data_IF_459674944859
#
_entry.id   IF_459674944859
#
_cell.length_a   1.000
_cell.length_b   1.000
_cell.length_c   1.000
_cell.angle_alpha   90.00
_cell.angle_beta   90.00
_cell.angle_gamma   90.00
#
_symmetry.space_group_name_H-M   'P 1'
#
loop_
_entity.id
_entity.type
_entity.pdbx_description
1 polymer ?
#
# COMPACT_ATOMS: atom_id res chain seq x y z
N UNK A 1 -8.56 -9.44 -14.74
CA UNK A 1 -8.83 -7.85 -14.26
C UNK A 1 -8.60 -7.44 -14.61
N UNK A 2 -9.45 -5.63 -14.54
CA UNK A 2 -9.32 -4.45 -15.12
C UNK A 2 -8.67 -4.04 -16.06
N UNK A 3 -8.29 -4.01 -17.30
CA UNK A 3 -7.18 -3.23 -18.10
C UNK A 3 -7.51 -1.93 -18.50
N UNK A 4 -7.43 -0.92 -17.57
CA UNK A 4 -8.29 0.36 -17.51
C UNK A 4 -7.67 1.04 -16.23
N UNK A 5 -7.66 2.33 -16.17
CA UNK A 5 -7.64 3.19 -14.96
C UNK A 5 -8.76 3.27 -14.03
N UNK A 6 -8.66 2.81 -12.98
CA UNK A 6 -9.33 2.91 -11.90
C UNK A 6 -9.10 3.53 -10.30
N UNK A 7 -10.74 3.85 -9.52
CA UNK A 7 -10.07 3.75 -8.09
C UNK A 7 -11.03 2.86 -7.29
N UNK A 8 -10.40 2.19 -6.24
CA UNK A 8 -10.95 1.26 -5.44
C UNK A 8 -10.16 1.51 -3.83
N UNK A 9 -10.85 0.78 -3.19
CA UNK A 9 -10.25 0.60 -1.86
C UNK A 9 -9.83 -0.93 -1.81
N UNK A 10 -8.92 -1.20 -1.09
CA UNK A 10 -8.03 -2.54 -1.39
C UNK A 10 -8.78 -2.96 0.20
N UNK A 11 -9.22 -4.53 -0.26
CA UNK A 11 -9.60 -4.96 1.37
C UNK A 11 -9.07 -6.33 1.27
N UNK A 12 -8.83 -7.00 2.82
CA UNK A 12 -8.76 -8.92 3.01
C UNK A 12 -9.03 -9.02 3.94
N UNK A 13 -8.92 -9.98 3.97
CA UNK A 13 -9.93 -10.75 5.62
C UNK A 13 -9.39 -10.38 6.51
N UNK A 14 -8.87 -8.94 7.03
CA UNK A 14 -8.59 -8.15 8.36
C UNK A 14 -9.37 -6.61 8.19
N UNK A 15 -9.86 -6.53 7.01
CA UNK A 15 -10.96 -5.20 6.78
C UNK A 15 -9.59 -4.40 5.96
N UNK A 16 -10.16 -3.40 5.37
CA UNK A 16 -9.73 -2.19 4.48
C UNK A 16 -8.06 -1.78 4.02
N UNK A 17 -7.48 -1.80 3.95
CA UNK A 17 -6.01 -1.58 3.82
C UNK A 17 -6.05 0.37 4.22
N UNK A 18 -5.55 0.64 5.18
CA UNK A 18 -4.77 2.27 5.19
C UNK A 18 -3.61 2.45 5.76
N UNK A 19 -3.83 3.24 6.27
CA UNK A 19 -2.42 3.49 7.06
C UNK A 19 -2.51 3.94 8.43
N UNK A 20 -1.57 3.96 9.40
CA UNK A 20 -1.20 4.27 10.56
C UNK A 20 -0.91 5.62 11.06
N UNK A 21 -2.37 6.95 11.12
CA UNK A 21 -2.06 8.23 11.35
C UNK A 21 -1.27 8.38 12.93
N UNK A 22 0.22 9.02 12.63
CA UNK A 22 1.06 9.76 14.30
C UNK A 22 0.39 10.75 14.14
N UNK A 23 -0.02 11.50 14.96
CA UNK A 23 -0.22 12.95 15.10
C UNK A 23 1.09 13.50 15.40
N UNK A 24 1.72 14.42 14.58
CA UNK A 24 2.37 14.94 14.58
C UNK A 24 3.01 15.33 15.58
N UNK A 25 2.59 15.74 16.76
CA UNK A 25 3.26 16.27 17.92
C UNK A 25 4.27 15.06 18.52
N UNK A 26 3.91 13.58 18.34
CA UNK A 26 4.44 12.87 18.58
C UNK A 26 5.44 12.68 18.03
N UNK A 27 5.85 13.14 16.90
CA UNK A 27 7.34 13.00 16.05
C UNK A 27 6.73 14.53 15.34
N UNK A 28 7.51 15.46 16.24
CA UNK A 28 7.13 16.74 15.48
C UNK A 28 7.91 16.92 13.77
N UNK A 29 9.23 16.37 13.47
CA UNK A 29 10.29 16.81 12.27
C UNK A 29 10.53 15.03 12.02
N UNK A 30 10.35 13.65 12.69
CA UNK A 30 11.36 12.70 12.08
C UNK A 30 10.87 11.32 12.56
N UNK A 31 9.53 10.78 11.90
CA UNK A 31 9.71 9.21 12.33
C UNK A 31 9.21 8.69 11.15
N UNK A 32 10.09 8.95 9.79
CA UNK A 32 10.50 8.09 8.52
C UNK A 32 10.18 6.83 9.05
N UNK A 33 10.28 5.86 9.87
CA UNK A 33 10.24 4.56 10.30
C UNK A 33 8.95 3.58 10.13
N UNK A 34 7.49 4.63 10.30
CA UNK A 34 6.67 4.15 10.08
C UNK A 34 4.83 4.50 9.74
N UNK A 35 5.58 6.24 9.48
CA UNK A 35 4.55 6.92 8.92
C UNK A 35 4.38 6.65 7.75
N UNK A 36 3.31 6.23 6.75
CA UNK A 36 2.62 6.04 6.01
C UNK A 36 2.83 4.66 5.23
N UNK A 37 3.02 3.58 6.20
CA UNK A 37 3.40 2.07 6.08
C UNK A 37 2.02 1.76 5.99
N UNK A 38 1.52 0.85 5.19
CA UNK A 38 0.31 0.12 4.83
C UNK A 38 0.59 -0.57 6.12
N UNK A 39 -1.16 -0.66 6.80
CA UNK A 39 -1.79 -1.76 7.75
C UNK A 39 -3.11 -2.11 7.19
N UNK A 40 -3.78 -3.35 8.27
CA UNK A 40 -4.75 -3.55 7.96
C UNK A 40 -5.96 -2.32 8.94
N UNK A 41 -7.26 -2.39 8.43
CA UNK A 41 -8.27 -1.54 9.26
C UNK A 41 -8.49 -2.58 11.27
N UNK A 42 -8.63 -3.94 10.55
CA UNK A 42 -8.62 -4.62 11.95
C UNK A 42 -7.52 -5.57 12.39
N UNK A 43 -7.12 -5.20 13.49
CA UNK A 43 -6.79 -6.18 14.23
C UNK A 43 -6.21 -6.15 15.65
N UNK A 44 -6.75 -6.88 16.47
CA UNK A 44 -6.35 -7.55 17.70
C UNK A 44 -6.08 -6.80 19.07
N UNK A 45 -7.08 -5.26 18.82
CA UNK A 45 -7.32 -4.64 19.75
C UNK A 45 -6.64 -3.36 19.67
N UNK A 46 -5.67 -2.88 18.88
CA UNK A 46 -5.33 -1.23 18.33
C UNK A 46 -6.37 -1.07 17.69
N UNK A 47 -6.41 0.39 18.03
CA UNK A 47 -7.20 1.48 17.51
C UNK A 47 -7.21 2.97 18.03
N UNK A 48 -6.78 3.74 17.98
CA UNK A 48 -7.18 5.57 17.69
C UNK A 48 -6.36 5.88 16.30
N UNK A 49 -5.84 5.11 15.76
CA UNK A 49 -5.11 6.03 14.63
C UNK A 49 -4.73 5.60 13.48
N UNK A 50 -6.07 4.58 13.01
CA UNK A 50 -6.03 4.00 11.56
C UNK A 50 -6.91 5.40 10.90
N UNK A 51 -6.38 5.06 9.51
CA UNK A 51 -6.95 6.04 8.44
C UNK A 51 -7.43 5.07 7.02
N UNK A 52 -8.63 4.77 6.92
CA UNK A 52 -8.11 4.11 5.62
C UNK A 52 -8.00 4.44 4.16
N UNK A 53 -7.94 4.28 3.08
CA UNK A 53 -7.18 4.84 1.93
C UNK A 53 -7.97 4.15 0.99
N UNK A 54 -8.43 5.07 -0.39
CA UNK A 54 -8.83 4.54 -1.64
C UNK A 54 -7.48 4.60 -2.45
N UNK A 55 -7.55 3.92 -3.41
CA UNK A 55 -5.69 3.71 -3.84
C UNK A 55 -6.86 4.17 -5.70
N UNK A 56 -5.58 4.57 -6.68
CA UNK A 56 -6.03 4.55 -7.82
C UNK A 56 -4.77 3.60 -8.36
N UNK A 57 -5.83 2.76 -9.36
CA UNK A 57 -4.72 2.35 -10.25
C UNK A 57 -4.79 2.66 -11.57
N UNK A 58 -3.46 2.62 -11.89
CA UNK A 58 -3.26 2.54 -13.26
C UNK A 58 -2.32 2.10 -14.36
N UNK A 59 -3.30 1.53 -15.01
CA UNK A 59 -3.09 0.50 -15.78
C UNK A 59 -1.60 0.54 -16.68
N UNK A 60 -0.71 -0.45 -16.55
CA UNK A 60 0.00 0.15 -17.70
C UNK A 60 0.23 -1.45 -18.79
N UNK A 61 -0.03 -2.31 -18.59
CA UNK A 61 -0.01 -3.90 -19.63
C UNK A 61 -0.71 -4.48 -18.97
N UNK A 62 -1.05 -5.62 -19.58
CA UNK A 62 -1.30 -7.19 -19.61
C UNK A 62 -0.31 -8.08 -19.58
N UNK A 63 0.32 -9.04 -18.48
CA UNK A 63 1.41 -10.76 -19.19
C UNK A 63 1.00 -11.55 -18.55
N UNK A 64 0.90 -12.35 -19.81
CA UNK A 64 0.87 -13.53 -19.22
C UNK A 64 -0.76 -13.49 -18.23
N UNK A 65 -0.81 -14.63 -17.28
CA UNK A 65 -1.65 -14.15 -15.85
C UNK A 65 -2.25 -12.74 -15.16
N UNK A 66 -1.28 -11.93 -15.07
CA UNK A 66 -0.75 -10.89 -14.33
C UNK A 66 -1.08 -9.54 -15.38
N UNK A 67 -1.93 -8.72 -14.66
CA UNK A 67 -2.00 -7.23 -15.12
C UNK A 67 -1.22 -6.19 -13.57
N UNK A 68 -0.87 -5.24 -14.90
CA UNK A 68 0.30 -4.16 -13.80
C UNK A 68 0.02 -3.34 -13.74
N UNK A 69 0.13 -2.85 -12.86
CA UNK A 69 -0.37 -1.20 -12.11
C UNK A 69 0.85 -0.22 -11.97
N UNK A 70 0.37 1.01 -12.08
CA UNK A 70 0.99 1.82 -10.84
C UNK A 70 0.20 2.18 -9.85
N UNK A 71 0.19 2.53 -8.20
CA UNK A 71 -0.72 2.48 -7.56
C UNK A 71 -0.36 3.40 -6.92
N UNK A 72 -1.10 4.28 -6.89
CA UNK A 72 -1.42 5.65 -5.89
C UNK A 72 -2.26 5.48 -4.74
N UNK A 73 -2.47 6.63 -3.95
CA UNK A 73 -3.46 7.05 -2.88
C UNK A 73 -4.55 8.27 -3.58
N UNK A 74 -5.54 8.12 -3.78
CA UNK A 74 -6.79 8.55 -4.52
C UNK A 74 -6.98 9.64 -3.74
N UNK A 75 -7.06 9.62 -2.53
CA UNK A 75 -7.76 10.60 -1.73
C UNK A 75 -7.11 10.59 -0.25
N UNK A 76 -7.75 11.54 0.71
CA UNK A 76 -6.84 12.49 1.68
C UNK A 76 -5.33 13.62 1.18
N UNK A 77 -5.76 14.52 1.77
CA UNK A 77 -4.63 15.26 1.33
C UNK A 77 -3.14 15.22 1.94
N UNK A 78 -2.80 14.20 3.02
CA UNK A 78 -1.82 13.63 3.13
C UNK A 78 -0.86 12.94 1.93
N UNK A 79 -1.99 12.22 1.67
CA UNK A 79 -1.42 11.08 0.45
C UNK A 79 -1.73 10.97 -1.08
N UNK A 80 -2.62 12.01 -1.51
CA UNK A 80 -2.69 12.04 -2.70
C UNK A 80 -2.17 12.41 -3.59
N UNK A 81 -2.28 11.62 -4.15
CA UNK A 81 -1.01 11.76 -5.74
C UNK A 81 0.81 10.50 -5.35
N UNK A 82 0.44 10.37 -4.14
CA UNK A 82 1.61 9.77 -3.33
C UNK A 82 1.49 8.01 -4.01
N UNK A 83 2.58 7.88 -4.21
CA UNK A 83 2.96 6.44 -5.00
C UNK A 83 2.76 5.19 -3.69
N UNK A 84 2.45 4.02 -4.44
CA UNK A 84 2.57 2.97 -3.25
C UNK A 84 3.89 2.16 -3.70
N UNK A 85 4.90 2.34 -2.88
CA UNK A 85 6.12 2.22 -2.90
C UNK A 85 6.37 0.69 -1.87
N UNK A 86 7.51 -0.24 -1.68
CA UNK A 86 8.63 -0.80 -0.95
C UNK A 86 9.58 -0.47 -0.78
N UNK A 87 10.32 -0.27 0.61
CA UNK A 87 11.71 -0.08 1.16
C UNK A 87 12.60 -1.38 1.05
N UNK A 88 13.77 -0.90 0.99
CA UNK A 88 14.42 -2.27 1.03
C UNK A 88 14.62 -3.19 1.69
N UNK A 89 13.88 -3.26 2.92
CA UNK A 89 12.86 -4.13 4.02
C UNK A 89 11.98 -4.83 3.45
N UNK A 90 11.19 -4.59 1.92
CA UNK A 90 9.91 -4.95 1.78
C UNK A 90 8.57 -4.34 2.32
N UNK A 91 8.44 -3.49 2.74
CA UNK A 91 7.54 -2.54 3.85
C UNK A 91 7.06 -1.64 2.39
N UNK A 92 5.43 -1.84 2.67
CA UNK A 92 4.75 -1.19 1.96
C UNK A 92 4.21 0.17 2.73
N UNK A 93 4.29 1.51 1.51
CA UNK A 93 4.06 2.52 1.81
C UNK A 93 3.69 3.23 0.61
N UNK A 94 2.96 4.67 1.04
CA UNK A 94 2.77 5.74 0.35
C UNK A 94 3.63 6.58 0.78
N UNK A 95 4.62 6.55 -0.55
CA UNK A 95 6.00 7.37 0.16
C UNK A 95 5.41 8.96 -1.09
N UNK A 96 5.48 9.95 -0.31
CA UNK A 96 4.92 10.94 -1.23
C UNK A 96 6.51 11.51 -1.06
N UNK A 97 6.80 12.13 -2.80
CA UNK A 97 7.56 13.46 -3.07
C UNK A 97 7.24 14.58 -2.13
N UNK A 98 6.04 14.98 -2.12
CA UNK A 98 5.26 16.00 -1.41
C UNK A 98 4.99 16.31 0.07
N UNK A 99 5.56 15.46 0.50
CA UNK A 99 5.76 15.76 1.86
C UNK A 99 7.25 17.03 2.05
N UNK A 100 8.02 16.13 1.48
CA UNK A 100 9.37 16.79 1.44
C UNK A 100 9.72 18.29 0.58
N UNK A 101 8.69 18.30 -0.01
CA UNK A 101 8.73 19.51 -0.93
C UNK A 101 7.90 20.84 -0.05
N UNK A 102 7.79 20.23 1.09
CA UNK A 102 7.10 21.68 2.52
C UNK A 102 8.04 22.21 3.40
N UNK A 103 8.84 20.80 3.73
CA UNK A 103 9.82 21.18 4.73
C UNK A 103 11.17 20.47 4.55
N UNK A 104 11.98 21.70 3.92
CA UNK A 104 13.57 21.60 3.82
C UNK A 104 14.24 21.41 2.49
N UNK A 105 15.30 22.29 2.35
CA UNK A 105 16.01 22.15 0.83
C UNK A 105 17.19 21.00 1.95
N UNK A 106 17.08 19.55 1.58
CA UNK A 106 18.03 18.75 1.75
C UNK A 106 17.87 17.76 0.81
N UNK A 107 19.34 18.43 -0.05
CA UNK A 107 19.84 17.60 -0.96
C UNK A 107 20.62 16.46 -0.62
N UNK A 108 20.79 15.39 -1.05
CA UNK A 108 21.52 14.19 -1.36
C UNK A 108 20.82 12.90 -0.45
N UNK A 109 19.41 13.44 0.17
CA UNK A 109 19.04 11.97 0.20
C UNK A 109 17.81 11.36 -1.02
N UNK A 110 17.73 11.92 -2.16
CA UNK A 110 16.52 11.97 -3.04
C UNK A 110 17.02 11.34 -4.32
N UNK A 111 18.06 11.01 -4.45
CA UNK A 111 18.74 10.55 -5.70
C UNK A 111 18.45 8.94 -5.34
N UNK A 112 18.27 8.18 -4.40
CA UNK A 112 17.63 6.97 -4.32
C UNK A 112 16.31 6.46 -4.51
N UNK A 113 14.97 8.01 -4.83
CA UNK A 113 13.99 7.58 -4.91
C UNK A 113 13.52 7.68 -5.84
N UNK A 114 14.12 7.61 -7.53
CA UNK A 114 14.16 8.21 -8.34
C UNK A 114 14.03 6.94 -9.30
N UNK A 115 14.08 5.74 -9.00
CA UNK A 115 14.55 4.58 -10.36
C UNK A 115 14.04 3.21 -9.76
N UNK A 116 13.09 3.46 -10.82
CA UNK A 116 11.72 2.78 -10.78
C UNK A 116 10.17 3.12 -9.84
N UNK A 117 9.48 3.35 -11.14
CA UNK A 117 8.24 3.64 -10.54
C UNK A 117 7.86 1.70 -10.20
N UNK A 118 7.60 1.64 -8.78
CA UNK A 118 7.66 0.35 -8.37
C UNK A 118 5.72 -0.38 -8.97
N UNK A 119 5.94 -0.95 -10.11
CA UNK A 119 4.92 -2.01 -10.57
C UNK A 119 4.66 -2.72 -9.86
N UNK A 120 2.75 -2.76 -9.34
CA UNK A 120 2.59 -3.67 -8.85
C UNK A 120 1.78 -4.63 -9.88
N UNK A 121 1.67 -5.96 -9.49
CA UNK A 121 0.96 -6.98 -10.39
C UNK A 121 -0.45 -7.69 -9.65
N UNK A 122 -1.57 -7.64 -9.67
CA UNK A 122 -2.52 -8.60 -9.61
C UNK A 122 -2.86 -9.92 -10.03
N UNK A 123 -2.64 -10.49 -9.88
CA UNK A 123 -2.90 -12.35 -10.37
C UNK A 123 -3.96 -12.51 -9.72
N UNK A 124 -5.27 -12.63 -10.54
CA UNK A 124 -6.30 -13.36 -10.12
C UNK A 124 -6.62 -14.59 -9.54
N UNK A 125 -7.38 -15.24 -8.58
CA UNK A 125 -7.35 -16.75 -8.06
C UNK A 125 -7.95 -17.49 -8.66
N UNK A 126 -9.04 -17.13 -9.24
CA UNK A 126 -10.18 -18.19 -10.44
C UNK A 126 -10.07 -17.09 -11.80
N UNK A 127 -10.46 -17.77 -12.59
CA UNK A 127 -10.73 -17.22 -13.99
C UNK A 127 -11.70 -15.71 -13.54
N UNK A 128 -11.91 -14.67 -14.47
CA UNK A 128 -12.86 -13.90 -14.20
C UNK A 128 -12.64 -13.65 -15.49
N UNK A 129 -14.17 -13.06 -15.71
CA UNK A 129 -14.78 -13.06 -17.40
C UNK A 129 -14.52 -11.35 -17.74
N UNK A 130 -14.03 -10.73 -17.06
CA UNK A 130 -13.95 -9.28 -17.01
C UNK A 130 -15.41 -8.35 -16.94
N UNK A 131 -16.49 -8.72 -15.96
CA UNK A 131 -17.37 -8.03 -15.86
C UNK A 131 -17.54 -7.03 -14.13
N UNK A 132 -17.12 -5.67 -14.43
CA UNK A 132 -17.32 -5.09 -13.30
C UNK A 132 -18.40 -5.10 -12.35
N UNK A 133 -19.57 -6.04 -12.72
CA UNK A 133 -20.68 -5.96 -11.67
C UNK A 133 -19.70 -7.34 -10.59
N UNK A 134 -18.94 -8.30 -11.24
CA UNK A 134 -18.68 -9.32 -10.11
C UNK A 134 -16.97 -8.95 -9.99
N UNK A 135 -16.38 -7.74 -10.06
CA UNK A 135 -14.70 -7.33 -10.21
C UNK A 135 -14.91 -7.86 -8.34
N UNK A 136 -15.46 -6.88 -7.37
CA UNK A 136 -15.36 -7.02 -6.35
C UNK A 136 -15.85 -8.45 -5.24
N UNK A 137 -15.95 -9.63 -5.78
CA UNK A 137 -16.19 -10.67 -4.97
C UNK A 137 -14.48 -11.44 -5.95
N UNK A 138 -13.80 -10.95 -6.52
CA UNK A 138 -12.72 -11.70 -7.25
C UNK A 138 -11.38 -11.86 -6.31
N UNK A 139 -11.01 -12.48 -5.74
CA UNK A 139 -10.08 -12.53 -5.28
C UNK A 139 -8.72 -12.89 -6.03
N UNK A 140 -8.03 -11.47 -5.02
CA UNK A 140 -6.66 -11.84 -6.06
C UNK A 140 -5.24 -11.75 -5.03
N UNK A 141 -4.22 -12.14 -5.21
CA UNK A 141 -2.95 -11.79 -4.83
C UNK A 141 -2.13 -10.36 -5.60
N UNK A 142 -1.75 -9.46 -4.51
CA UNK A 142 -1.13 -8.37 -4.69
C UNK A 142 0.08 -8.77 -5.32
N UNK A 143 1.15 -8.97 -6.15
CA UNK A 143 2.48 -8.96 -6.33
C UNK A 143 3.57 -7.79 -6.45
N UNK A 144 5.08 -7.53 -6.21
CA UNK A 144 5.44 -6.59 -6.50
C UNK A 144 6.17 -7.13 -7.78
N UNK A 145 7.16 -6.51 -8.48
CA UNK A 145 7.98 -6.44 -9.52
C UNK A 145 9.07 -7.50 -9.60
N UNK A 146 9.30 -8.27 -8.32
CA UNK A 146 10.20 -9.48 -8.20
C UNK A 146 9.02 -10.86 -8.10
N UNK A 147 7.94 -10.45 -8.05
CA UNK A 147 7.20 -11.68 -7.86
C UNK A 147 6.67 -12.00 -6.22
N UNK A 148 6.78 -11.33 -5.25
CA UNK A 148 6.49 -11.55 -3.87
C UNK A 148 5.44 -11.16 -3.66
N UNK A 149 4.67 -11.50 -2.98
CA UNK A 149 2.96 -11.83 -3.14
C UNK A 149 2.94 -10.90 -1.76
N UNK A 150 2.31 -10.32 -1.57
CA UNK A 150 2.09 -9.23 -0.33
C UNK A 150 1.64 -10.24 1.05
N UNK A 151 2.21 -9.67 2.03
CA UNK A 151 1.98 -10.35 3.10
C UNK A 151 1.60 -9.38 4.48
N UNK A 152 1.22 -9.45 5.08
CA UNK A 152 1.14 -9.08 6.89
C UNK A 152 1.80 -9.78 7.62
N UNK A 153 3.13 -8.63 7.80
CA UNK A 153 4.33 -9.21 8.72
C UNK A 153 4.37 -8.42 10.19
N UNK A 154 4.60 -8.88 10.90
CA UNK A 154 5.03 -8.62 12.30
C UNK A 154 5.91 -7.33 12.10
N UNK A 155 5.72 -6.33 12.77
CA UNK A 155 6.87 -5.36 12.84
C UNK A 155 7.44 -5.16 13.98
N UNK A 156 8.72 -6.07 14.73
CA UNK A 156 9.57 -5.80 15.63
C UNK A 156 10.66 -4.97 15.75
N UNK A 157 10.44 -3.74 15.74
CA UNK A 157 10.85 -2.53 16.52
C UNK A 157 11.08 -2.54 17.29
N UNK A 158 12.70 -2.61 18.14
CA UNK A 158 13.15 -2.72 19.25
C UNK A 158 13.37 -0.92 20.45
N UNK A 159 12.79 0.07 19.76
CA UNK A 159 12.88 1.49 20.33
C UNK A 159 11.77 1.49 21.29
N UNK A 160 12.34 1.82 21.99
CA UNK A 160 11.14 2.20 23.32
C UNK A 160 9.87 2.84 23.29
N UNK A 161 10.06 3.24 22.20
CA UNK A 161 8.36 3.89 21.71
C UNK A 161 7.07 3.42 22.13
N UNK A 162 6.07 3.89 22.34
CA UNK A 162 5.08 3.22 22.53
C UNK A 162 4.27 3.18 20.49
N UNK A 163 3.96 1.85 20.43
CA UNK A 163 3.64 1.24 19.31
C UNK A 163 2.41 1.43 18.88
N UNK A 164 2.22 2.22 17.93
CA UNK A 164 0.12 2.37 17.68
C UNK A 164 -0.32 1.31 16.56
N UNK A 165 0.88 0.30 15.90
CA UNK A 165 0.50 -0.37 15.11
C UNK A 165 1.75 -1.27 15.24
N UNK A 166 0.84 -2.86 15.00
CA UNK A 166 2.58 -4.55 15.17
C UNK A 166 2.43 -5.06 13.67
N UNK A 167 1.47 -4.81 12.93
CA UNK A 167 1.29 -5.69 11.55
C UNK A 167 1.10 -4.69 10.28
N UNK A 168 2.10 -4.74 9.64
CA UNK A 168 2.30 -3.97 8.48
C UNK A 168 2.04 -4.86 7.10
N UNK A 169 1.86 -4.10 5.77
CA UNK A 169 2.23 -5.08 4.51
C UNK A 169 3.84 -5.36 3.99
N UNK A 170 3.93 -6.48 3.96
CA UNK A 170 5.57 -6.62 3.09
C UNK A 170 5.01 -7.63 1.80
N UNK A 171 6.36 -7.11 0.81
CA UNK A 171 6.37 -7.77 -0.39
C UNK A 171 7.74 -7.65 -0.05
N UNK A 172 8.23 -8.95 0.57
CA UNK A 172 9.52 -9.62 0.30
C UNK A 172 9.94 -10.47 1.32
N UNK A 173 10.92 -11.14 1.93
CA UNK A 173 11.05 -12.28 2.50
C UNK A 173 11.12 -12.52 3.88
N UNK A 174 10.02 -11.52 4.47
CA UNK A 174 9.90 -11.05 5.75
C UNK A 174 8.98 -12.49 6.25
N UNK A 175 8.78 -12.98 7.26
CA UNK A 175 7.81 -13.91 7.71
C UNK A 175 6.62 -13.10 7.91
N UNK A 176 5.76 -13.90 7.14
CA UNK A 176 4.28 -12.60 7.37
C UNK A 176 2.89 -14.31 6.83
N UNK A 177 1.87 -13.51 6.94
CA UNK A 177 0.93 -14.19 6.10
C UNK A 177 0.65 -13.31 5.34
N UNK A 178 0.55 -14.36 3.86
CA UNK A 178 0.31 -14.21 2.38
C UNK A 178 -1.20 -13.58 2.63
N UNK A 179 -1.38 -12.56 2.53
CA UNK A 179 -2.52 -12.00 1.61
C UNK A 179 -3.76 -11.95 0.44
N UNK A 180 -4.93 -12.54 0.68
CA UNK A 180 -5.85 -12.30 -0.44
C UNK A 180 -6.37 -11.00 -0.33
N UNK A 181 -6.35 -10.30 -1.73
CA UNK A 181 -7.51 -9.12 -1.72
C UNK A 181 -8.50 -9.31 -2.14
N UNK A 182 -9.35 -8.14 -2.32
CA UNK A 182 -10.66 -7.78 -2.81
C UNK A 182 -10.22 -6.02 -2.96
N UNK A 183 -10.99 -6.02 -4.30
CA UNK A 183 -11.21 -4.58 -4.84
C UNK A 183 -12.59 -4.46 -4.16
N UNK A 184 -13.16 -3.12 -3.84
CA UNK A 184 -14.41 -2.81 -3.21
C UNK A 184 -14.68 -0.96 -3.80
N UNK A 185 -15.52 -0.44 -3.56
CA UNK A 185 -16.04 0.77 -4.03
C UNK A 185 -15.44 0.99 -5.27
N UNK A 186 -15.70 -0.06 -6.32
CA UNK A 186 -14.69 0.25 -7.88
C UNK A 186 -15.08 1.35 -8.63
N UNK A 187 -14.65 2.54 -9.05
CA UNK A 187 -15.18 3.60 -10.07
C UNK A 187 -13.89 3.29 -11.07
N UNK A 188 -14.83 3.43 -12.55
CA UNK A 188 -13.74 4.07 -13.24
C UNK A 188 -12.93 4.82 -13.33
N UNK A 189 -11.83 5.54 -13.61
CA UNK A 189 -10.97 6.41 -13.96
C UNK A 189 -11.13 7.32 -14.87
#
# INVERSE_FOLDING_TARGET
MIQSDFTAELHCKYGQIGVVETPVYVHPLFSLDQDGWLCTEDQRGDTVSFKPLTFTFRFIKNTGDRVHYNIYGAQTWEYFGASMKKNRNGWLGLYATHILGRALGAFDALGDLVDNQDQWKIETLDTWDGDLQSVESVPFYLRDQNGYRVALSKSTYIREYIKKHYWFLNAGTKEGEILTFHLKNVKAG
#
